data_IF_955055454208
#
_entry.id   IF_955055454208
#
_cell.length_a   1.000
_cell.length_b   1.000
_cell.length_c   1.000
_cell.angle_alpha   90.00
_cell.angle_beta   90.00
_cell.angle_gamma   90.00
#
_symmetry.space_group_name_H-M   'P 1'
#
loop_
_entity.id
_entity.type
_entity.pdbx_description
1 polymer ?
#
# COMPACT_ATOMS: atom_id res chain seq x y z
N UNK A 1 -7.38 16.13 11.73
CA UNK A 1 -7.17 14.49 12.52
C UNK A 1 -5.63 13.86 11.85
N UNK A 2 -5.12 13.35 12.91
CA UNK A 2 -3.96 12.25 12.07
C UNK A 2 -4.42 10.97 10.80
N UNK A 3 -3.46 11.04 10.13
CA UNK A 3 -3.67 10.30 8.98
C UNK A 3 -2.64 8.73 9.05
N UNK A 4 -3.10 7.98 9.27
CA UNK A 4 -2.11 6.93 8.70
C UNK A 4 -2.39 5.74 7.76
N UNK A 5 -1.56 5.36 6.56
CA UNK A 5 -1.64 4.90 5.88
C UNK A 5 -0.44 3.53 5.78
N UNK A 6 -0.80 2.50 4.94
CA UNK A 6 0.06 1.09 4.80
C UNK A 6 -0.01 1.31 2.96
N UNK A 7 1.04 0.77 2.24
CA UNK A 7 0.89 0.85 0.86
C UNK A 7 -0.21 1.89 0.26
N UNK A 8 -1.29 0.97 -0.74
CA UNK A 8 -2.20 2.05 -0.67
C UNK A 8 -2.59 3.14 -0.35
N UNK A 9 -2.99 2.80 1.04
CA UNK A 9 -3.57 3.27 2.41
C UNK A 9 -2.60 4.98 1.87
N UNK A 10 -1.21 4.50 2.31
CA UNK A 10 -0.49 5.76 2.29
C UNK A 10 -0.54 6.37 1.10
N UNK A 11 -0.76 6.08 -0.41
CA UNK A 11 -1.09 7.34 -1.05
C UNK A 11 -2.01 7.81 -0.83
N UNK A 12 -3.25 7.10 -0.64
CA UNK A 12 -4.79 7.50 -0.16
C UNK A 12 -4.09 8.94 0.78
N UNK A 13 -3.82 8.84 1.89
CA UNK A 13 -3.62 9.77 2.70
C UNK A 13 -2.28 10.72 2.23
N UNK A 14 -1.71 10.31 1.44
CA UNK A 14 -0.75 11.38 1.02
C UNK A 14 -1.76 12.37 -0.33
N UNK A 15 -2.58 11.79 -0.84
CA UNK A 15 -3.56 12.44 -1.77
C UNK A 15 -4.79 13.19 -0.84
N UNK A 16 -5.12 12.85 -0.15
CA UNK A 16 -5.71 13.72 1.28
C UNK A 16 -5.03 14.76 1.34
N UNK A 17 -4.30 14.53 1.92
CA UNK A 17 -3.01 15.89 2.39
C UNK A 17 -2.77 16.38 1.66
N UNK A 18 -2.70 16.18 -0.27
CA UNK A 18 -2.43 17.57 -1.16
C UNK A 18 -3.81 18.31 -0.71
N UNK A 19 -5.00 17.45 -1.44
CA UNK A 19 -6.45 18.11 -1.80
C UNK A 19 -6.59 19.07 -0.81
N UNK A 20 -6.28 18.50 0.67
CA UNK A 20 -7.07 19.20 1.92
C UNK A 20 -6.05 19.17 3.22
N UNK A 21 -5.19 19.79 2.74
CA UNK A 21 -3.93 19.93 3.83
C UNK A 21 -4.67 20.60 5.57
N UNK A 22 -5.43 21.32 5.48
CA UNK A 22 -6.33 21.96 6.79
C UNK A 22 -7.07 20.81 7.70
N UNK A 23 -6.84 20.07 7.31
CA UNK A 23 -7.42 18.85 7.31
C UNK A 23 -7.03 17.85 8.39
N UNK A 24 -5.74 18.02 8.33
CA UNK A 24 -4.67 17.09 8.59
C UNK A 24 -3.56 17.67 10.19
N UNK A 25 -3.72 16.74 11.01
CA UNK A 25 -2.88 17.76 12.20
C UNK A 25 -1.48 16.90 11.54
N UNK A 26 -1.37 14.76 11.36
CA UNK A 26 -0.14 14.74 11.35
C UNK A 26 -0.19 13.40 10.11
N UNK A 27 0.75 12.90 9.24
CA UNK A 27 0.47 11.92 8.44
C UNK A 27 1.62 11.31 8.33
N UNK A 28 1.26 10.03 9.18
CA UNK A 28 2.15 8.61 8.64
C UNK A 28 1.88 7.77 7.61
N UNK A 29 3.10 7.63 6.91
CA UNK A 29 3.36 7.00 5.53
C UNK A 29 3.56 5.71 5.91
N UNK A 30 3.26 4.58 5.51
CA UNK A 30 4.56 3.21 5.96
C UNK A 30 4.20 2.72 4.28
N UNK A 31 5.76 2.75 4.50
CA UNK A 31 6.65 1.55 3.51
C UNK A 31 5.41 1.71 1.87
N UNK A 32 5.61 3.08 1.78
CA UNK A 32 5.25 3.52 0.12
C UNK A 32 5.30 5.09 -0.54
N UNK A 33 6.67 5.11 -1.08
CA UNK A 33 6.63 6.00 -2.10
C UNK A 33 5.81 7.05 -2.60
N UNK A 34 5.45 8.63 -2.18
CA UNK A 34 4.57 9.11 -3.29
C UNK A 34 4.61 8.96 -4.63
N UNK A 35 5.81 8.42 -5.19
CA UNK A 35 5.91 8.33 -6.91
C UNK A 35 7.10 7.26 -7.35
N UNK A 36 6.41 6.67 -8.31
CA UNK A 36 7.62 5.78 -8.83
C UNK A 36 8.77 6.09 -8.83
N UNK A 37 9.72 6.01 -7.88
CA UNK A 37 11.40 6.43 -7.81
C UNK A 37 11.96 5.52 -8.57
N UNK A 38 11.39 4.46 -9.47
CA UNK A 38 12.60 3.54 -10.78
C UNK A 38 12.01 3.84 -12.30
N UNK A 39 11.92 5.07 -13.01
CA UNK A 39 11.39 3.96 -14.29
C UNK A 39 11.77 3.28 -14.69
N UNK A 40 12.53 3.13 -14.91
CA UNK A 40 13.15 1.31 -15.30
C UNK A 40 12.56 0.31 -14.67
N UNK A 41 12.15 0.15 -13.44
CA UNK A 41 11.78 -0.64 -12.73
C UNK A 41 10.21 -1.29 -12.77
N UNK A 42 10.63 -2.14 -13.80
CA UNK A 42 8.93 -3.26 -13.89
C UNK A 42 8.94 -3.86 -12.59
N UNK A 43 8.84 -2.87 -11.82
CA UNK A 43 9.50 -3.14 -10.31
C UNK A 43 8.24 -4.76 -9.64
N UNK A 44 9.30 -5.51 -9.17
CA UNK A 44 8.63 -6.61 -8.18
C UNK A 44 7.42 -6.31 -8.20
N UNK A 45 7.16 -5.43 -7.38
CA UNK A 45 6.05 -5.21 -6.59
C UNK A 45 4.51 -4.94 -7.61
N UNK A 46 4.58 -4.15 -8.83
CA UNK A 46 4.49 -4.02 -9.63
C UNK A 46 3.40 -5.39 -10.49
N UNK A 47 4.26 -6.43 -10.85
CA UNK A 47 4.35 -7.62 -11.43
C UNK A 47 3.41 -8.50 -10.07
N UNK A 48 4.22 -8.04 -9.07
CA UNK A 48 3.38 -9.37 -7.80
C UNK A 48 1.76 -8.71 -7.54
N UNK A 49 1.47 -7.33 -7.63
CA UNK A 49 0.03 -7.15 -7.46
C UNK A 49 -0.81 -7.42 -8.71
N UNK A 50 0.25 -7.16 -9.91
CA UNK A 50 -0.51 -8.00 -10.84
C UNK A 50 -1.03 -9.39 -11.08
N UNK A 51 -0.22 -9.93 -10.87
CA UNK A 51 -0.53 -11.35 -10.50
C UNK A 51 -1.52 -11.89 -9.78
N UNK A 52 -1.61 -10.84 -8.47
CA UNK A 52 -2.36 -11.03 -7.20
C UNK A 52 -3.65 -10.78 -8.04
N UNK A 53 -4.09 -9.59 -8.39
CA UNK A 53 -4.94 -9.06 -8.75
C UNK A 53 -5.90 -9.97 -10.25
N UNK A 54 -4.82 -10.75 -11.01
CA UNK A 54 -5.47 -11.61 -12.02
C UNK A 54 -5.72 -12.86 -11.53
N UNK A 55 -5.29 -13.18 -10.09
CA UNK A 55 -5.31 -14.93 -9.24
C UNK A 55 -6.61 -14.02 -9.04
N UNK A 56 -6.91 -13.31 -8.24
CA UNK A 56 -8.46 -13.05 -7.25
C UNK A 56 -9.61 -12.89 -9.11
N UNK A 57 -9.08 -12.09 -10.31
CA UNK A 57 -10.10 -11.69 -11.31
C UNK A 57 -10.94 -13.88 -11.71
N UNK A 58 -9.80 -14.31 -11.79
CA UNK A 58 -9.75 -15.75 -12.38
C UNK A 58 -10.62 -16.67 -11.67
N UNK A 59 -10.47 -16.29 -10.08
CA UNK A 59 -11.87 -17.02 -9.43
C UNK A 59 -13.45 -16.81 -9.61
N UNK A 60 -13.51 -18.18 -9.81
CA UNK A 60 -14.67 -19.03 -10.49
C UNK A 60 -15.72 -19.31 -8.97
N UNK A 61 -16.55 -18.16 -8.89
CA UNK A 61 -17.16 -18.55 -7.71
C UNK A 61 -18.45 -19.74 -8.11
N UNK A 62 -18.79 -19.30 -8.97
CA UNK A 62 -19.89 -20.43 -9.15
C UNK A 62 -19.04 -22.05 -8.76
N UNK A 63 -17.88 -22.35 -9.46
CA UNK A 63 -17.19 -23.67 -9.00
C UNK A 63 -17.48 -23.47 -7.34
N UNK A 64 -17.28 -23.05 -6.29
CA UNK A 64 -17.08 -22.73 -5.18
C UNK A 64 -18.11 -23.17 -4.22
N UNK A 65 -17.41 -24.05 -3.34
CA UNK A 65 -19.00 -24.75 -2.48
C UNK A 65 -18.24 -24.54 -1.15
N UNK A 66 -16.49 -24.59 -1.02
CA UNK A 66 -16.13 -24.37 0.33
C UNK A 66 -15.32 -23.58 0.48
N UNK A 67 -15.12 -22.56 1.16
CA UNK A 67 -13.41 -21.84 1.08
C UNK A 67 -12.23 -22.29 0.85
N UNK A 68 -11.95 -23.68 0.91
CA UNK A 68 -10.61 -24.17 0.02
C UNK A 68 -11.13 -24.00 -1.11
N UNK A 69 -12.11 -24.59 -2.11
CA UNK A 69 -11.77 -24.23 -3.15
C UNK A 69 -11.53 -22.97 -3.75
N UNK A 70 -11.74 -21.92 -3.56
CA UNK A 70 -11.30 -20.69 -3.32
C UNK A 70 -9.63 -20.42 -3.17
N UNK A 71 -8.83 -21.24 -2.58
CA UNK A 71 -7.61 -21.89 -2.69
C UNK A 71 -6.69 -22.17 -3.34
N UNK A 72 -7.57 -23.31 -3.75
CA UNK A 72 -7.00 -24.06 -4.78
C UNK A 72 -7.26 -23.25 -6.38
N UNK A 73 -7.94 -23.01 -6.33
CA UNK A 73 -7.88 -21.42 -7.61
C UNK A 73 -6.77 -20.78 -7.70
N UNK A 74 -6.62 -19.94 -6.69
CA UNK A 74 -5.63 -18.99 -6.44
C UNK A 74 -4.29 -19.93 -6.27
N UNK A 75 -4.08 -20.74 -5.93
CA UNK A 75 -2.68 -21.69 -5.86
C UNK A 75 -2.31 -21.79 -7.23
N UNK A 76 -3.44 -21.69 -8.14
CA UNK A 76 -2.85 -21.94 -9.34
C UNK A 76 -1.72 -20.65 -10.41
N UNK A 77 -2.26 -19.72 -9.67
CA UNK A 77 -1.11 -18.48 -10.07
C UNK A 77 -0.46 -17.81 -8.59
N UNK A 78 -0.81 -18.05 -7.73
CA UNK A 78 -0.11 -17.14 -6.19
C UNK A 78 0.33 -18.22 -5.09
N UNK A 79 1.73 -18.53 -5.76
CA UNK A 79 2.03 -19.78 -5.15
C UNK A 79 2.53 -19.33 -3.63
N UNK A 80 2.34 -18.54 -3.20
CA UNK A 80 3.04 -18.19 -1.26
C UNK A 80 1.54 -18.21 -0.94
N UNK A 81 1.44 -19.41 -0.22
CA UNK A 81 0.47 -19.74 0.63
C UNK A 81 0.41 -18.45 1.84
N UNK A 82 1.43 -17.53 2.56
CA UNK A 82 1.01 -16.26 3.43
C UNK A 82 0.02 -15.55 2.65
N UNK A 83 0.53 -14.79 1.03
CA UNK A 83 -0.34 -14.14 0.35
C UNK A 83 -1.97 -14.52 -0.21
N UNK A 84 -1.86 -15.91 -0.11
CA UNK A 84 -3.50 -16.67 -0.55
C UNK A 84 -4.02 -16.60 0.34
N UNK A 85 -3.74 -16.62 1.96
CA UNK A 85 -4.02 -16.84 3.47
C UNK A 85 -4.79 -15.74 3.23
N UNK A 86 -3.81 -14.29 3.04
CA UNK A 86 -4.53 -12.86 3.68
C UNK A 86 -5.60 -12.64 2.40
N UNK A 87 -5.31 -12.88 1.22
CA UNK A 87 -6.30 -12.89 0.26
C UNK A 87 -7.93 -13.59 0.46
N UNK A 88 -7.99 -15.00 1.25
CA UNK A 88 -8.85 -15.61 1.76
C UNK A 88 -9.35 -14.81 2.87
N UNK A 89 -8.95 -13.70 3.78
CA UNK A 89 -10.00 -12.80 4.92
C UNK A 89 -11.04 -12.09 4.01
N UNK A 90 -10.70 -11.76 2.41
CA UNK A 90 -11.67 -11.03 1.41
C UNK A 90 -12.77 -11.99 1.16
N UNK A 91 -12.65 -13.11 1.17
CA UNK A 91 -14.13 -13.81 1.13
C UNK A 91 -15.27 -13.83 1.97
N UNK A 92 -16.39 -13.31 0.98
CA UNK A 92 -17.39 -13.25 1.73
C UNK A 92 -18.27 -14.22 1.55
N UNK A 93 -19.75 -14.43 2.05
CA UNK A 93 -20.97 -15.08 1.97
C UNK A 93 -21.94 -13.59 1.23
N UNK A 94 -22.72 -13.90 0.29
CA UNK A 94 -23.63 -13.14 -0.09
C UNK A 94 -25.00 -13.44 0.82
N UNK A 95 -25.93 -12.71 0.37
CA UNK A 95 -27.19 -12.84 1.35
C UNK A 95 -27.66 -14.39 0.79
N UNK A 96 -27.72 -14.33 -0.81
CA UNK A 96 -28.50 -15.56 -0.99
C UNK A 96 -27.24 -17.30 -0.45
N UNK A 97 -26.14 -16.74 0.22
CA UNK A 97 -25.18 -17.80 0.34
C UNK A 97 -24.35 -18.30 -0.41
N UNK A 98 -24.05 -17.55 -1.23
CA UNK A 98 -22.74 -17.78 -2.70
C UNK A 98 -21.78 -17.29 -2.10
N UNK A 99 -20.26 -17.32 -2.55
CA UNK A 99 -19.12 -17.07 -2.02
C UNK A 99 -19.12 -15.70 -2.94
N UNK A 100 -18.22 -15.11 -2.45
CA UNK A 100 -17.84 -13.74 -3.38
C UNK A 100 -16.71 -12.97 -2.75
N UNK A 101 -15.92 -11.95 -3.35
CA UNK A 101 -14.96 -11.22 -2.87
C UNK A 101 -15.67 -10.25 -2.38
N UNK A 102 -15.61 -9.96 -0.71
CA UNK A 102 -15.90 -9.13 0.13
C UNK A 102 -15.32 -7.47 -0.75
N UNK A 103 -14.22 -7.49 -1.56
CA UNK A 103 -13.86 -6.05 -2.16
C UNK A 103 -14.31 -5.88 -3.84
N UNK A 104 -14.52 -5.05 -3.94
CA UNK A 104 -14.40 -4.89 -5.44
C UNK A 104 -13.09 -5.19 -6.46
N UNK A 105 -12.99 -6.54 -6.48
CA UNK A 105 -11.72 -6.79 -7.56
C UNK A 105 -11.93 -6.25 -8.49
N UNK A 106 -12.98 -6.70 -9.29
CA UNK A 106 -13.67 -5.70 -10.65
C UNK A 106 -12.63 -4.44 -10.86
N UNK A 107 -13.11 -3.64 -9.75
CA UNK A 107 -12.48 -1.88 -10.01
C UNK A 107 -11.22 -1.76 -9.69
N UNK A 108 -10.72 -2.91 -8.65
CA UNK A 108 -8.75 -2.69 -8.43
C UNK A 108 -8.23 -3.26 -9.92
N UNK A 109 -8.58 -4.04 -10.44
CA UNK A 109 -8.13 -4.64 -11.72
C UNK A 109 -8.21 -3.75 -12.69
N UNK A 110 -9.13 -3.02 -13.00
CA UNK A 110 -9.66 -1.57 -13.87
C UNK A 110 -8.61 -0.88 -13.60
N UNK A 111 -8.55 0.02 -12.66
CA UNK A 111 -7.82 1.00 -11.65
C UNK A 111 -6.49 0.40 -11.68
N UNK A 112 -5.61 -0.49 -11.27
CA UNK A 112 -5.10 -0.76 -11.05
C UNK A 112 -3.62 0.12 -11.73
N UNK A 113 -3.54 0.39 -12.65
CA UNK A 113 -2.55 1.62 -13.38
C UNK A 113 -2.55 2.70 -12.55
N UNK A 114 -3.93 3.31 -12.41
CA UNK A 114 -4.18 4.53 -11.62
C UNK A 114 -3.16 4.42 -10.32
N UNK A 115 -3.67 3.81 -9.32
CA UNK A 115 -3.51 3.03 -8.15
C UNK A 115 -1.60 2.97 -8.12
N UNK A 116 -1.24 2.83 -9.10
CA UNK A 116 0.72 3.23 -9.13
C UNK A 116 0.56 4.10 -9.71
N UNK A 117 0.40 5.02 -10.05
CA UNK A 117 0.43 6.50 -10.19
C UNK A 117 0.42 7.08 -9.22
N UNK A 118 1.81 8.23 -8.68
CA UNK A 118 1.92 8.61 -7.60
C UNK A 118 1.39 10.21 -7.84
N UNK A 119 1.78 10.93 -6.68
CA UNK A 119 1.45 12.20 -6.70
C UNK A 119 2.51 13.01 -7.78
N UNK A 120 2.09 13.92 -8.58
CA UNK A 120 2.47 14.58 -10.01
C UNK A 120 3.94 15.92 -9.32
N UNK A 121 4.95 15.41 -9.48
CA UNK A 121 6.08 16.23 -9.13
C UNK A 121 6.14 17.82 -9.62
N UNK A 122 5.31 17.70 -10.82
CA UNK A 122 6.07 19.05 -11.59
C UNK A 122 5.21 20.28 -11.02
N UNK A 123 4.12 19.68 -10.05
CA UNK A 123 3.31 20.88 -9.76
C UNK A 123 4.27 21.54 -8.35
N UNK A 124 5.24 20.82 -8.02
CA UNK A 124 5.85 21.24 -6.87
C UNK A 124 7.51 21.45 -7.05
N UNK A 125 7.98 22.94 -6.49
CA UNK A 125 9.14 22.99 -6.89
C UNK A 125 10.03 23.12 -5.08
N UNK A 126 11.55 23.01 -5.46
CA UNK A 126 12.01 22.51 -4.30
C UNK A 126 11.81 23.98 -3.25
N UNK A 127 10.95 23.71 -1.90
CA UNK A 127 11.17 24.43 -0.97
C UNK A 127 9.14 24.76 -0.67
N UNK A 128 8.65 24.45 -1.94
CA UNK A 128 6.99 24.58 -2.22
C UNK A 128 5.75 23.67 -1.63
N UNK A 129 6.77 22.49 -1.54
CA UNK A 129 5.95 21.55 -0.46
C UNK A 129 4.93 21.90 0.38
N UNK A 130 3.90 20.82 0.66
CA UNK A 130 3.32 20.85 1.51
C UNK A 130 3.96 20.48 2.94
N UNK A 131 3.05 21.86 3.76
CA UNK A 131 3.89 22.11 5.03
C UNK A 131 2.32 23.05 5.85
N UNK A 132 2.41 22.50 6.89
CA UNK A 132 2.09 22.84 8.19
C UNK A 132 1.40 21.76 9.31
N UNK A 133 1.97 20.24 8.70
CA UNK A 133 1.69 19.41 10.06
C UNK A 133 3.12 18.61 9.57
N UNK A 134 3.24 17.88 10.66
CA UNK A 134 4.42 17.06 10.68
C UNK A 134 4.08 15.84 9.93
N UNK A 135 5.18 15.16 8.98
CA UNK A 135 5.13 14.17 8.33
C UNK A 135 6.07 13.29 8.63
N UNK A 136 5.53 11.69 8.84
CA UNK A 136 6.80 10.96 8.99
C UNK A 136 6.26 10.08 7.88
N UNK A 137 7.38 9.38 7.01
CA UNK A 137 7.60 8.17 6.25
C UNK A 137 8.30 7.03 7.14
N UNK A 138 7.38 5.86 7.53
CA UNK A 138 8.19 4.60 7.62
C UNK A 138 8.53 3.29 6.96
N UNK A 139 9.74 3.37 6.56
CA UNK A 139 9.77 2.36 5.82
C UNK A 139 10.79 0.71 6.34
N UNK A 140 10.66 -0.42 5.70
CA UNK A 140 11.56 -1.15 5.99
C UNK A 140 12.63 -1.77 5.60
N UNK A 141 13.66 -1.68 6.55
CA UNK A 141 15.30 -2.27 6.05
C UNK A 141 14.75 -3.58 4.84
N UNK A 142 14.17 -4.31 4.78
CA UNK A 142 14.33 -5.42 3.41
C UNK A 142 13.11 -4.59 2.50
N UNK A 143 12.35 -4.15 2.22
CA UNK A 143 11.52 -3.24 1.58
C UNK A 143 12.06 -2.22 0.54
N UNK A 144 11.87 -2.86 -0.59
CA UNK A 144 11.97 -1.63 -1.62
C UNK A 144 10.89 -0.89 -2.34
N UNK A 145 10.20 -0.68 -1.04
CA UNK A 145 9.31 0.23 -1.62
C UNK A 145 9.58 1.90 -1.30
N UNK A 146 10.46 2.18 -0.49
CA UNK A 146 10.84 3.31 -0.27
C UNK A 146 12.38 3.01 -0.01
N UNK A 147 13.06 3.45 -1.72
CA UNK A 147 14.53 3.51 -1.58
C UNK A 147 15.35 4.68 -1.08
N UNK A 148 16.82 4.93 -0.98
CA UNK A 148 16.79 6.31 -0.94
C UNK A 148 16.88 7.50 -2.01
N UNK A 149 16.42 6.59 -3.22
CA UNK A 149 16.13 7.37 -4.51
C UNK A 149 15.05 8.31 -4.32
N UNK A 150 14.13 7.92 -3.41
CA UNK A 150 13.18 8.23 -3.27
C UNK A 150 12.91 9.72 -2.32
N UNK A 151 13.80 9.60 -1.45
CA UNK A 151 14.08 10.78 -0.85
C UNK A 151 13.97 12.03 -1.26
N UNK A 152 14.17 12.31 -2.10
CA UNK A 152 14.44 13.57 -2.71
C UNK A 152 13.10 14.08 -3.08
N UNK A 153 12.30 13.13 -3.80
CA UNK A 153 10.90 13.21 -4.25
C UNK A 153 10.20 13.49 -2.88
N UNK A 154 10.05 12.52 -2.10
CA UNK A 154 9.45 12.81 -0.28
C UNK A 154 9.72 14.29 -0.14
N UNK A 155 11.01 14.66 -0.39
CA UNK A 155 10.78 15.68 0.61
C UNK A 155 10.80 17.20 -0.35
N UNK A 156 10.55 16.68 -2.08
CA UNK A 156 10.15 17.54 -2.65
C UNK A 156 8.81 18.12 -2.47
N UNK A 157 7.61 16.94 -2.01
CA UNK A 157 6.33 17.16 -1.94
C UNK A 157 6.19 17.45 -0.09
N UNK A 158 6.90 17.07 0.84
CA UNK A 158 6.66 16.93 2.02
C UNK A 158 8.26 17.24 2.77
N UNK A 159 8.43 18.94 2.74
CA UNK A 159 9.87 19.27 2.79
C UNK A 159 10.44 19.03 4.50
N UNK A 160 9.54 18.94 5.11
CA UNK A 160 9.52 18.53 7.09
C UNK A 160 9.38 16.88 6.90
N UNK A 161 9.56 16.11 6.01
CA UNK A 161 9.02 14.82 6.51
C UNK A 161 10.46 14.29 6.92
N UNK A 162 10.06 13.66 7.67
CA UNK A 162 10.85 12.63 8.85
C UNK A 162 11.02 11.25 8.45
N UNK A 163 12.22 10.42 8.32
CA UNK A 163 12.45 9.33 7.45
C UNK A 163 12.92 8.38 8.76
N UNK A 164 11.65 6.89 8.77
CA UNK A 164 12.40 5.75 9.81
C UNK A 164 12.34 4.91 8.73
N UNK A 165 13.52 3.88 9.50
CA UNK A 165 13.94 2.78 9.14
C UNK A 165 13.33 1.67 10.32
N UNK A 166 12.62 0.56 10.16
CA UNK A 166 12.51 -0.48 10.97
C UNK A 166 13.33 -1.67 10.40
N UNK A 167 14.26 -1.85 11.39
CA UNK A 167 15.13 -3.56 11.10
C UNK A 167 14.83 -4.61 10.72
N UNK A 168 15.15 -5.33 9.97
CA UNK A 168 14.53 -6.64 10.26
C UNK A 168 12.86 -7.07 9.60
N UNK A 169 12.34 -5.70 8.72
CA UNK A 169 11.22 -6.06 8.16
C UNK A 169 11.33 -6.09 6.66
N UNK A 170 10.14 -6.29 5.78
CA UNK A 170 10.29 -6.04 4.41
C UNK A 170 8.49 -5.42 4.00
N UNK A 171 8.31 -5.25 3.61
CA UNK A 171 6.87 -4.56 3.10
C UNK A 171 5.79 -4.71 4.01
N UNK A 172 5.53 -5.43 5.22
CA UNK A 172 4.04 -6.39 5.80
C UNK A 172 5.34 -6.10 7.38
N UNK A 173 5.68 -4.38 7.34
CA UNK A 173 6.49 -4.17 9.04
C UNK A 173 5.30 -4.55 10.10
N UNK A 174 3.80 -4.05 10.05
CA UNK A 174 2.55 -4.19 10.97
C UNK A 174 2.85 -5.97 11.24
N UNK A 175 3.43 -6.93 10.43
CA UNK A 175 2.93 -8.38 10.69
C UNK A 175 4.77 -8.33 11.04
N UNK A 176 5.42 -8.11 10.63
CA UNK A 176 6.99 -8.84 10.87
C UNK A 176 7.95 -7.89 12.10
N UNK A 177 7.59 -6.54 12.43
CA UNK A 177 7.78 -6.20 13.67
C UNK A 177 6.79 -5.17 14.28
N UNK A 178 5.55 -5.52 14.67
CA UNK A 178 4.38 -4.65 15.05
C UNK A 178 5.17 -3.24 15.92
N UNK A 179 5.65 -4.10 17.16
CA UNK A 179 5.85 -3.78 18.31
C UNK A 179 7.18 -2.21 18.26
N UNK A 180 7.59 -2.37 16.93
CA UNK A 180 8.57 -1.63 17.04
C UNK A 180 8.35 -0.63 15.87
N UNK A 181 7.45 -0.65 14.91
CA UNK A 181 6.12 -0.20 14.40
C UNK A 181 5.34 1.21 15.02
N UNK A 182 4.96 0.46 16.35
CA UNK A 182 4.06 1.07 17.13
C UNK A 182 5.09 1.93 18.07
N UNK A 183 6.22 1.53 18.11
CA UNK A 183 6.73 2.45 19.33
C UNK A 183 7.32 3.61 18.59
N UNK A 184 7.86 3.63 16.89
CA UNK A 184 8.24 4.85 16.19
C UNK A 184 6.78 5.79 16.10
N UNK A 185 5.75 5.11 15.44
CA UNK A 185 4.68 5.97 15.59
C UNK A 185 4.10 6.39 16.63
N UNK A 186 4.17 5.95 17.98
CA UNK A 186 4.00 6.73 19.12
C UNK A 186 4.94 8.02 19.62
N UNK A 187 6.38 7.69 19.12
CA UNK A 187 7.00 8.45 19.40
C UNK A 187 7.27 10.33 18.70
N UNK A 188 6.50 9.56 17.43
CA UNK A 188 6.24 10.91 16.41
C UNK A 188 5.30 11.61 16.83
N UNK A 189 4.18 11.29 17.32
CA UNK A 189 2.91 11.88 17.28
C UNK A 189 3.42 12.29 19.14
#
# INVERSE_FOLDING_TARGET
>A
AILVGHSMGGKTVMFLAEAFPERVDSLIVIDIAPTTCHPDDHSSQARTHTEIVKGMLSVDFSQVHKREDVDKQLARTIHSPRIRRFLMKNVTRSREGDYQWKLNAAAIGKELSSIFEGIDLSKYSPGTGITGFPVLFIRGEHSDYITDDCIPDIKKIFPMAEIATIPQAGHWLHVEQPDLLVKTIRYFL
#
